data_IF_243942946175
#
_entry.id   IF_243942946175
#
_cell.length_a   1.000
_cell.length_b   1.000
_cell.length_c   1.000
_cell.angle_alpha   90.00
_cell.angle_beta   90.00
_cell.angle_gamma   90.00
#
_symmetry.space_group_name_H-M   'P 1'
#
loop_
_entity.id
_entity.type
_entity.pdbx_description
1 polymer ?
#
# COMPACT_ATOMS: atom_id res chain seq x y z
N UNK A 1 -8.87 -11.08 -2.97
CA UNK A 1 -8.55 -10.01 -3.00
C UNK A 1 -8.75 -8.66 -3.19
N UNK A 2 -9.17 -7.77 -2.34
CA UNK A 2 -9.35 -6.25 -3.02
C UNK A 2 -9.24 -5.08 -2.05
N UNK A 3 -7.64 -4.46 -3.01
CA UNK A 3 -7.18 -3.20 -2.32
C UNK A 3 -8.23 -1.93 -2.52
N UNK A 4 -8.66 -1.41 -2.15
CA UNK A 4 -9.24 -0.01 -1.33
C UNK A 4 -8.52 1.05 -0.84
N UNK A 5 -8.86 2.20 -1.20
CA UNK A 5 -8.72 3.20 -0.20
C UNK A 5 -9.49 3.44 0.57
N UNK A 6 -9.44 4.43 1.93
CA UNK A 6 -10.77 4.84 2.60
C UNK A 6 -11.10 6.28 2.23
N UNK A 7 -10.30 7.03 1.13
CA UNK A 7 -10.47 8.15 1.23
C UNK A 7 -9.65 8.81 -0.32
N UNK A 8 -9.95 9.65 -0.90
CA UNK A 8 -8.71 9.53 -2.62
C UNK A 8 -8.00 10.40 -1.97
N UNK A 9 -6.67 9.90 -2.39
CA UNK A 9 -5.27 9.81 -1.66
C UNK A 9 -4.66 10.49 -3.03
N UNK A 10 -3.48 10.70 -2.87
CA UNK A 10 -2.45 11.87 -4.09
C UNK A 10 -2.11 10.61 -4.90
N UNK A 11 -2.14 10.69 -6.32
CA UNK A 11 -1.92 10.22 -6.99
C UNK A 11 -0.33 9.49 -7.43
N UNK A 12 0.95 10.40 -7.16
CA UNK A 12 2.38 9.86 -7.13
C UNK A 12 2.15 9.42 -5.89
N UNK A 13 1.78 9.36 -4.79
CA UNK A 13 1.96 8.71 -3.41
C UNK A 13 1.13 7.10 -3.83
N UNK A 14 -0.23 7.49 -4.40
CA UNK A 14 -0.57 6.45 -4.82
C UNK A 14 0.50 5.11 -5.86
N UNK A 15 0.95 6.19 -6.87
CA UNK A 15 1.63 5.07 -7.86
C UNK A 15 2.97 4.72 -7.05
N UNK A 16 3.54 4.84 -6.37
CA UNK A 16 4.50 4.07 -5.21
C UNK A 16 4.30 3.45 -4.45
N UNK A 17 2.98 3.37 -4.15
CA UNK A 17 2.59 2.84 -3.03
C UNK A 17 2.08 1.21 -3.89
N UNK A 18 1.67 1.54 -5.05
CA UNK A 18 1.44 0.50 -5.80
C UNK A 18 2.10 -0.55 -6.31
N UNK A 19 3.42 0.38 -6.77
CA UNK A 19 4.77 -0.46 -7.80
C UNK A 19 5.08 -1.15 -6.38
N UNK A 20 5.60 -0.81 -5.06
CA UNK A 20 6.18 -1.93 -4.26
C UNK A 20 5.41 -2.23 -3.78
N UNK A 21 4.12 -2.49 -3.57
CA UNK A 21 3.26 -3.66 -3.13
C UNK A 21 3.21 -4.63 -4.44
N UNK A 22 3.23 -4.10 -5.37
CA UNK A 22 3.10 -5.40 -7.06
C UNK A 22 4.07 -6.30 -6.88
N UNK A 23 5.76 -5.53 -6.44
CA UNK A 23 7.07 -5.84 -6.52
C UNK A 23 7.36 -6.76 -5.43
N UNK A 24 7.09 -6.61 -3.85
CA UNK A 24 6.67 -7.14 -3.13
C UNK A 24 6.08 -8.64 -3.11
N UNK A 25 5.02 -8.13 -3.98
CA UNK A 25 4.02 -9.39 -4.39
C UNK A 25 4.71 -10.38 -4.95
N UNK A 26 5.56 -10.32 -5.69
CA UNK A 26 6.52 -11.68 -6.33
C UNK A 26 7.43 -12.41 -5.13
N UNK A 27 7.32 -11.89 -4.17
CA UNK A 27 8.44 -12.92 -3.15
C UNK A 27 7.24 -12.83 -1.69
N UNK A 28 6.60 -11.93 -1.24
CA UNK A 28 6.13 -12.17 0.00
C UNK A 28 4.34 -12.26 -0.35
N UNK A 29 3.40 -12.74 0.87
CA UNK A 29 2.30 -12.48 0.94
C UNK A 29 1.49 -11.55 0.88
N UNK A 30 0.79 -11.04 0.34
CA UNK A 30 -0.67 -10.08 0.56
C UNK A 30 -0.31 -8.99 1.27
N UNK A 31 -0.53 -9.19 2.65
CA UNK A 31 -0.81 -8.68 3.80
C UNK A 31 0.93 -8.28 4.03
N UNK A 32 1.89 -8.81 4.40
CA UNK A 32 2.98 -8.03 4.29
C UNK A 32 3.67 -7.39 3.15
N UNK A 33 3.08 -8.10 1.73
CA UNK A 33 3.63 -6.64 0.77
C UNK A 33 2.97 -5.93 0.62
N UNK A 34 1.78 -5.39 1.35
CA UNK A 34 0.81 -4.15 1.60
C UNK A 34 1.74 -3.11 2.66
N UNK A 35 2.04 -3.85 3.90
CA UNK A 35 2.57 -3.51 4.88
C UNK A 35 3.97 -2.52 4.61
N UNK A 36 4.73 -3.34 4.08
CA UNK A 36 6.23 -2.86 3.32
C UNK A 36 6.18 -1.92 2.62
N UNK A 37 5.05 -1.80 1.25
CA UNK A 37 4.48 -0.73 0.83
C UNK A 37 4.36 0.78 1.56
N UNK A 38 3.13 0.44 2.88
CA UNK A 38 2.83 1.75 3.29
C UNK A 38 4.29 2.13 4.17
N UNK A 39 4.94 1.31 4.69
CA UNK A 39 6.44 1.88 5.36
C UNK A 39 7.41 2.30 4.49
N UNK A 40 7.53 1.75 3.19
CA UNK A 40 8.52 2.86 2.26
C UNK A 40 7.86 4.23 2.14
N UNK A 41 6.41 4.32 1.51
CA UNK A 41 5.93 5.40 1.25
C UNK A 41 5.85 6.33 2.33
N UNK A 42 5.17 5.71 3.52
CA UNK A 42 5.23 6.43 5.00
C UNK A 42 6.96 7.16 5.04
N UNK A 43 7.97 6.43 4.60
CA UNK A 43 9.57 7.44 4.66
C UNK A 43 9.79 8.53 3.73
N UNK A 44 9.14 8.27 2.53
CA UNK A 44 8.91 9.65 1.63
C UNK A 44 7.98 10.24 2.05
N UNK A 45 6.57 10.01 2.36
CA UNK A 45 5.37 10.84 2.87
C UNK A 45 5.24 10.90 3.44
N UNK A 46 5.61 11.46 5.24
CA UNK A 46 5.86 11.09 6.53
C UNK A 46 3.53 10.84 6.81
N UNK A 47 3.15 12.09 6.26
CA UNK A 47 1.76 12.39 6.70
C UNK A 47 0.84 11.16 6.50
N UNK A 48 -0.18 10.87 7.19
CA UNK A 48 -0.76 9.57 7.06
C UNK A 48 -1.62 9.16 5.92
N UNK A 49 -1.81 10.73 5.31
CA UNK A 49 -2.95 10.97 4.41
C UNK A 49 -2.15 10.27 3.26
N UNK A 50 -1.23 9.88 3.32
CA UNK A 50 -0.59 9.27 1.37
C UNK A 50 -0.59 7.44 1.54
N UNK A 51 -0.64 7.07 3.25
CA UNK A 51 0.06 5.57 3.18
C UNK A 51 -1.26 4.60 3.82
N UNK A 52 -2.06 5.52 4.64
CA UNK A 52 -2.74 4.98 5.88
C UNK A 52 -3.88 4.82 5.27
N UNK A 53 -4.85 5.20 4.37
CA UNK A 53 -5.69 5.07 3.26
C UNK A 53 -6.00 3.74 2.74
N UNK A 54 -5.06 2.53 2.45
CA UNK A 54 -5.11 1.77 1.63
C UNK A 54 -5.26 -0.02 2.95
N UNK A 55 -6.40 -0.35 2.34
CA UNK A 55 -6.56 -1.72 3.22
C UNK A 55 -7.05 -2.86 2.01
N UNK A 56 -6.11 -3.95 2.66
CA UNK A 56 -6.76 -5.40 1.74
C UNK A 56 -8.22 -6.36 2.57
N UNK A 57 -9.47 -6.65 1.99
CA UNK A 57 -10.43 -6.74 1.94
C UNK A 57 -10.21 -8.22 1.63
N UNK A 58 -10.75 -9.03 2.05
CA UNK A 58 -10.83 -10.58 1.70
C UNK A 58 -9.93 -11.46 2.05
N UNK A 59 -9.43 -12.14 1.35
CA UNK A 59 -8.24 -13.75 1.49
C UNK A 59 -6.97 -12.74 1.52
N UNK A 60 -6.46 -12.62 2.85
CA UNK A 60 -5.17 -12.08 3.16
C UNK A 60 -4.14 -13.06 2.76
N UNK A 61 -3.85 -13.78 3.03
CA UNK A 61 -2.82 -15.16 3.10
C UNK A 61 -2.49 -15.06 1.33
#
# INVERSE_FOLDING_TARGET
>A
SLISSLWQVDDQATHDLMVDFYSNRKTMPKDESLRQAQIKVKQKYPHPFYWAAFLLTGNAL
#
